data_IF_381142807774
#
_entry.id   IF_381142807774
#
_cell.length_a   1.000
_cell.length_b   1.000
_cell.length_c   1.000
_cell.angle_alpha   90.00
_cell.angle_beta   90.00
_cell.angle_gamma   90.00
#
_symmetry.space_group_name_H-M   'P 1'
#
loop_
_entity.id
_entity.type
_entity.pdbx_description
1 polymer ?
#
# COMPACT_ATOMS: atom_id res chain seq x y z
N UNK A 1 -36.59 11.10 23.22
CA UNK A 1 -36.29 11.31 22.53
C UNK A 1 -34.41 11.95 22.28
N UNK A 2 -33.85 12.60 22.93
CA UNK A 2 -32.64 12.61 23.06
C UNK A 2 -31.77 11.08 22.97
N UNK A 3 -32.12 9.87 23.16
CA UNK A 3 -31.26 8.94 23.35
C UNK A 3 -31.48 8.29 22.21
N UNK A 4 -32.44 8.25 20.97
CA UNK A 4 -32.96 7.79 20.04
C UNK A 4 -32.24 8.30 18.82
N UNK A 5 -31.62 9.72 18.98
CA UNK A 5 -31.04 10.98 18.18
C UNK A 5 -29.34 10.32 18.50
N UNK A 6 -29.09 9.63 19.48
CA UNK A 6 -27.75 9.89 20.01
C UNK A 6 -27.26 8.51 19.72
N UNK A 7 -27.95 7.49 19.64
CA UNK A 7 -28.08 6.09 18.99
C UNK A 7 -28.00 6.50 17.36
N UNK A 8 -28.74 7.07 16.62
CA UNK A 8 -28.65 6.88 15.58
C UNK A 8 -27.23 7.68 14.61
N UNK A 9 -27.18 8.64 15.43
CA UNK A 9 -25.30 9.46 15.31
C UNK A 9 -24.69 8.42 15.23
N UNK A 10 -24.44 7.41 16.21
CA UNK A 10 -23.60 6.21 16.61
C UNK A 10 -23.11 5.15 15.58
N UNK A 11 -24.60 4.95 15.72
CA UNK A 11 -24.90 4.11 14.54
C UNK A 11 -24.14 4.02 13.18
N UNK A 12 -24.53 5.81 12.48
CA UNK A 12 -24.01 6.39 11.44
C UNK A 12 -22.49 6.26 11.63
N UNK A 13 -22.32 6.70 12.87
CA UNK A 13 -20.94 6.97 12.73
C UNK A 13 -19.94 5.13 12.56
N UNK A 14 -20.01 4.65 12.99
CA UNK A 14 -19.28 3.02 13.13
C UNK A 14 -19.25 2.83 11.43
N UNK A 15 -20.41 3.70 10.45
CA UNK A 15 -20.27 2.85 8.90
C UNK A 15 -19.46 3.78 8.21
N UNK A 16 -18.73 4.85 8.75
CA UNK A 16 -17.45 5.52 8.39
C UNK A 16 -16.38 4.48 8.81
N UNK A 17 -16.48 3.64 8.23
CA UNK A 17 -14.81 2.86 8.15
C UNK A 17 -13.91 3.75 8.15
N UNK A 18 -12.93 3.57 9.03
CA UNK A 18 -11.58 4.57 9.39
C UNK A 18 -10.50 3.55 8.00
N UNK A 19 -10.10 4.43 7.15
CA UNK A 19 -8.91 4.21 6.50
C UNK A 19 -7.95 4.39 6.97
N UNK A 20 -6.99 3.50 7.66
CA UNK A 20 -5.82 3.88 8.00
C UNK A 20 -4.79 2.90 6.74
N UNK A 21 -4.66 4.44 5.98
CA UNK A 21 -3.67 4.13 4.84
C UNK A 21 -2.05 4.01 5.58
N UNK A 22 -1.61 2.83 5.42
CA UNK A 22 -0.07 3.23 5.85
C UNK A 22 0.65 4.25 4.36
N UNK A 23 1.50 4.87 5.81
CA UNK A 23 2.84 5.56 4.72
C UNK A 23 3.76 4.64 4.06
N UNK A 24 3.97 4.73 2.97
CA UNK A 24 4.56 4.38 1.69
C UNK A 24 5.50 5.34 1.08
N UNK A 25 6.66 5.07 1.78
CA UNK A 25 8.57 6.08 1.00
C UNK A 25 8.74 5.39 0.55
N UNK A 26 8.68 5.86 -1.55
CA UNK A 26 9.78 5.31 -1.88
C UNK A 26 10.75 6.55 -2.47
N UNK A 27 11.81 5.95 -2.25
CA UNK A 27 13.10 6.67 -2.44
C UNK A 27 13.22 6.72 -3.60
N UNK A 28 13.37 6.28 -4.92
CA UNK A 28 13.81 6.24 -6.07
C UNK A 28 13.40 7.07 -7.19
N UNK A 29 13.89 8.26 -7.82
CA UNK A 29 13.63 9.11 -8.98
C UNK A 29 13.14 8.39 -10.13
N UNK A 30 12.77 8.94 -11.20
CA UNK A 30 12.59 8.22 -11.99
C UNK A 30 13.89 7.57 -13.12
N UNK A 31 13.75 6.35 -12.70
CA UNK A 31 14.82 5.42 -13.50
C UNK A 31 14.56 5.35 -15.10
N UNK A 32 15.76 5.55 -15.80
CA UNK A 32 15.76 5.24 -17.13
C UNK A 32 16.60 4.27 -17.21
N UNK A 33 15.71 2.89 -17.85
CA UNK A 33 16.62 1.69 -18.16
C UNK A 33 16.52 0.86 -19.11
N UNK A 34 17.44 0.19 -20.12
CA UNK A 34 17.51 -0.26 -20.88
C UNK A 34 16.49 -1.33 -21.23
N UNK A 35 15.89 -1.89 -22.18
CA UNK A 35 14.81 -2.66 -22.73
C UNK A 35 15.24 -4.48 -22.48
N UNK A 36 14.53 -5.03 -21.85
CA UNK A 36 15.21 -6.16 -20.65
C UNK A 36 15.89 -5.77 -19.55
N UNK A 37 16.54 -4.92 -19.31
CA UNK A 37 17.05 -4.90 -17.97
C UNK A 37 16.20 -5.20 -16.52
N UNK A 38 16.83 -5.29 -15.33
CA UNK A 38 16.62 -5.12 -14.59
C UNK A 38 16.37 -4.28 -13.45
N UNK A 39 15.22 -3.99 -13.08
CA UNK A 39 15.57 -2.54 -12.39
C UNK A 39 14.70 -3.14 -10.41
N UNK A 40 16.01 -2.38 -9.72
CA UNK A 40 15.21 -2.98 -8.32
C UNK A 40 14.83 -1.56 -7.39
N UNK A 41 13.10 -1.59 -7.09
CA UNK A 41 12.34 -0.86 -6.31
C UNK A 41 12.21 -0.87 -5.03
N UNK A 42 13.49 0.36 -4.53
CA UNK A 42 13.77 0.01 -2.48
C UNK A 42 12.21 0.71 -2.22
N UNK A 43 11.36 0.17 -1.32
CA UNK A 43 10.19 0.80 -0.66
C UNK A 43 10.58 0.47 1.23
N UNK A 44 10.34 1.48 1.99
CA UNK A 44 9.98 1.40 3.38
C UNK A 44 9.01 1.76 3.50
N UNK A 45 8.38 0.37 4.26
CA UNK A 45 7.38 0.51 4.89
C UNK A 45 7.41 0.56 6.56
N UNK A 46 7.15 2.14 6.85
CA UNK A 46 7.17 2.06 8.52
C UNK A 46 5.70 1.35 8.94
N UNK A 47 5.69 0.00 9.71
CA UNK A 47 4.70 -0.50 10.71
C UNK A 47 5.13 -1.08 11.75
N UNK A 48 3.84 -0.99 12.60
CA UNK A 48 4.26 -1.80 14.16
C UNK A 48 4.09 -3.38 13.67
N UNK A 49 2.99 -3.40 12.64
CA UNK A 49 2.47 -5.13 12.35
C UNK A 49 3.63 -5.82 12.15
N UNK A 50 4.23 -7.03 13.24
CA UNK A 50 4.77 -7.64 13.16
C UNK A 50 4.42 -8.97 11.37
N UNK A 51 3.80 -8.88 10.95
CA UNK A 51 3.37 -9.73 9.87
C UNK A 51 2.08 -8.85 9.10
N UNK A 52 3.00 -8.67 7.37
CA UNK A 52 1.94 -7.57 7.02
C UNK A 52 2.27 -8.00 5.20
N UNK A 53 1.09 -7.66 4.53
CA UNK A 53 1.30 -7.89 3.23
C UNK A 53 1.84 -7.14 2.35
N UNK A 54 2.56 -7.15 1.66
CA UNK A 54 2.46 -5.88 0.51
C UNK A 54 1.75 -5.98 -0.69
N UNK A 55 1.08 -5.37 -1.58
CA UNK A 55 0.72 -5.44 -2.54
C UNK A 55 1.62 -4.66 -3.52
N UNK A 56 1.88 -5.31 -4.84
CA UNK A 56 2.72 -4.41 -5.86
C UNK A 56 1.61 -4.16 -6.59
N UNK A 57 1.50 -2.91 -7.84
CA UNK A 57 0.91 -2.07 -8.39
C UNK A 57 2.04 -1.86 -9.36
N UNK A 58 1.74 -1.90 -10.91
CA UNK A 58 2.17 -0.58 -11.87
C UNK A 58 1.12 0.43 -12.29
N UNK A 59 1.49 1.34 -12.49
CA UNK A 59 0.85 2.13 -13.05
C UNK A 59 1.03 2.55 -14.11
N UNK A 60 0.54 2.58 -15.84
CA UNK A 60 1.48 3.36 -16.91
C UNK A 60 0.25 4.32 -17.01
N UNK A 61 0.62 5.40 -18.27
CA UNK A 61 0.24 6.42 -18.55
C UNK A 61 -1.03 6.28 -18.59
N UNK A 62 -2.11 5.14 -18.60
CA UNK A 62 -3.36 4.81 -18.95
C UNK A 62 -4.35 5.35 -17.71
N UNK A 63 -3.46 5.25 -16.67
CA UNK A 63 -4.07 5.75 -14.47
C UNK A 63 -4.36 4.18 -14.09
N UNK A 64 -4.78 3.21 -15.19
CA UNK A 64 -5.58 2.07 -14.61
C UNK A 64 -3.87 1.46 -13.67
N UNK A 65 -4.62 0.84 -12.52
CA UNK A 65 -3.36 0.21 -11.53
C UNK A 65 -3.53 -1.74 -11.87
N UNK A 66 -2.21 -1.62 -11.91
CA UNK A 66 -2.67 -3.44 -12.62
C UNK A 66 -2.02 -3.55 -11.45
N UNK A 67 -2.22 -5.20 -10.76
CA UNK A 67 -1.84 -6.12 -9.78
C UNK A 67 -0.18 -6.44 -10.47
N UNK A 68 0.58 -6.75 -10.17
CA UNK A 68 1.65 -7.20 -10.28
C UNK A 68 1.92 -8.72 -9.22
N UNK A 69 2.35 -8.72 -7.72
CA UNK A 69 2.59 -9.43 -6.53
C UNK A 69 2.03 -9.16 -5.47
N UNK A 70 1.95 -10.11 -4.84
CA UNK A 70 1.56 -10.02 -3.39
C UNK A 70 3.00 -10.57 -2.71
N UNK A 71 3.31 -9.74 -1.67
CA UNK A 71 4.78 -10.34 -0.78
C UNK A 71 4.16 -10.76 0.35
N UNK A 72 4.28 -11.64 1.29
CA UNK A 72 4.12 -11.41 2.55
C UNK A 72 5.33 -11.27 3.45
N UNK A 73 5.34 -10.70 4.26
CA UNK A 73 6.63 -10.64 5.40
C UNK A 73 6.34 -10.69 6.60
N UNK A 74 7.20 -11.48 7.05
CA UNK A 74 7.10 -12.39 8.46
C UNK A 74 8.26 -11.77 9.47
N UNK A 75 8.43 -10.20 9.75
CA UNK A 75 9.69 -9.43 10.25
C UNK A 75 9.60 -7.91 10.13
N UNK A 76 10.45 -6.84 10.54
CA UNK A 76 10.78 -6.01 10.42
C UNK A 76 11.81 -5.87 9.03
N UNK A 77 11.92 -6.70 8.22
CA UNK A 77 12.95 -6.58 7.00
C UNK A 77 12.39 -5.62 5.79
N UNK A 78 12.93 -4.85 5.56
CA UNK A 78 12.86 -4.08 4.27
C UNK A 78 12.52 -4.81 3.09
N UNK A 79 12.00 -5.00 2.53
CA UNK A 79 11.11 -5.25 1.01
C UNK A 79 11.55 -4.99 -0.04
N UNK A 80 12.67 -5.67 -0.96
CA UNK A 80 13.10 -5.43 -2.49
C UNK A 80 12.57 -5.51 -3.47
N UNK A 81 11.83 -5.39 -4.19
CA UNK A 81 11.34 -5.43 -5.46
C UNK A 81 12.07 -5.14 -6.62
N UNK A 82 12.43 -6.80 -6.96
CA UNK A 82 13.23 -6.56 -8.94
C UNK A 82 12.16 -6.91 -9.77
N UNK A 83 12.04 -5.37 -10.76
CA UNK A 83 11.23 -5.85 -11.69
C UNK A 83 12.28 -6.34 -12.90
N UNK A 84 11.95 -7.30 -13.44
CA UNK A 84 12.13 -7.83 -15.05
C UNK A 84 11.22 -7.56 -16.02
N UNK A 85 11.87 -6.98 -17.30
CA UNK A 85 10.48 -6.35 -18.16
C UNK A 85 11.09 -8.09 -19.18
#
# INVERSE_FOLDING_TARGET
>A
MLLSRLLRVLVASVWLGSSIAQKVTQAQPTMLVQEKGAVALECTLSTSDPSYSLLWYKQPSSGVMIFLIRQDSYSSKMPLMVATH
#
